data_IF_278946045357
#
_entry.id   IF_278946045357
#
_cell.length_a   1.000
_cell.length_b   1.000
_cell.length_c   1.000
_cell.angle_alpha   90.00
_cell.angle_beta   90.00
_cell.angle_gamma   90.00
#
_symmetry.space_group_name_H-M   'P 1'
#
loop_
_entity.id
_entity.type
_entity.pdbx_description
1 polymer ?
#
# COMPACT_ATOMS: atom_id res chain seq x y z
N UNK A 1 18.89 9.22 -6.72
CA UNK A 1 18.20 7.43 -5.60
C UNK A 1 16.87 7.09 -6.29
N UNK A 2 16.31 6.16 -6.29
CA UNK A 2 15.52 5.82 -7.07
C UNK A 2 14.63 4.90 -5.96
N UNK A 3 13.26 5.39 -6.33
CA UNK A 3 11.95 5.10 -4.41
C UNK A 3 11.09 4.55 -5.83
N UNK A 4 10.32 3.81 -4.74
CA UNK A 4 8.96 2.92 -5.75
C UNK A 4 8.02 3.61 -4.48
N UNK A 5 6.64 3.40 -4.80
CA UNK A 5 5.63 4.02 -4.19
C UNK A 5 4.32 2.88 -4.44
N UNK A 6 3.61 2.47 -3.32
CA UNK A 6 2.76 1.45 -3.59
C UNK A 6 1.61 1.76 -3.09
N UNK A 7 0.85 2.62 -3.41
CA UNK A 7 -0.68 3.02 -2.98
C UNK A 7 -1.69 1.72 -1.96
N UNK A 8 -1.76 2.04 -0.86
CA UNK A 8 -3.58 1.32 -0.82
C UNK A 8 -4.14 1.37 -1.48
N UNK A 9 -4.99 0.23 -1.78
CA UNK A 9 -5.61 -0.47 -2.82
C UNK A 9 -6.75 -1.28 -2.45
N UNK A 10 -6.77 -2.22 -1.14
CA UNK A 10 -7.47 -3.42 -0.67
C UNK A 10 -6.30 -4.72 -1.59
N UNK A 11 -8.00 -5.30 -1.84
CA UNK A 11 -7.68 -6.77 -2.85
C UNK A 11 -6.67 -6.33 -3.92
N UNK A 12 -7.30 -4.82 -4.95
CA UNK A 12 -6.40 -5.07 -5.46
C UNK A 12 -4.73 -4.78 -5.79
N UNK A 13 -4.42 -4.62 -4.50
CA UNK A 13 -3.18 -4.87 -3.95
C UNK A 13 -2.17 -6.52 -4.87
N UNK A 14 -3.21 -7.22 -5.22
CA UNK A 14 -2.91 -8.63 -6.13
C UNK A 14 -1.88 -8.00 -7.07
N UNK A 15 -2.32 -7.12 -7.74
CA UNK A 15 -1.77 -6.38 -9.31
C UNK A 15 -0.58 -5.78 -8.86
N UNK A 16 -0.14 -5.33 -7.70
CA UNK A 16 0.80 -4.42 -7.06
C UNK A 16 2.07 -5.91 -7.13
N UNK A 17 1.57 -6.78 -6.22
CA UNK A 17 2.12 -7.92 -6.01
C UNK A 17 2.64 -8.82 -7.12
N UNK A 18 1.76 -8.52 -8.37
CA UNK A 18 2.52 -9.45 -9.57
C UNK A 18 3.22 -8.54 -10.31
N UNK A 19 3.25 -7.26 -10.66
CA UNK A 19 4.10 -6.69 -10.83
C UNK A 19 5.53 -6.03 -10.21
N UNK A 20 5.72 -6.32 -8.93
CA UNK A 20 6.80 -6.42 -8.11
C UNK A 20 7.02 -7.49 -7.91
N UNK A 21 7.01 -8.88 -8.27
CA UNK A 21 7.38 -10.09 -8.68
C UNK A 21 7.98 -10.27 -9.89
N UNK A 22 7.42 -9.68 -10.57
CA UNK A 22 7.95 -9.46 -12.05
C UNK A 22 9.32 -8.45 -12.10
N UNK A 23 9.23 -7.03 -11.83
CA UNK A 23 9.94 -6.57 -11.54
C UNK A 23 11.30 -6.53 -11.17
N UNK A 24 10.94 -7.40 -9.76
CA UNK A 24 12.08 -8.25 -9.48
C UNK A 24 13.12 -9.00 -10.08
N UNK A 25 12.48 -10.29 -11.11
CA UNK A 25 12.80 -11.01 -12.09
C UNK A 25 13.79 -10.27 -13.02
N UNK A 26 13.33 -9.14 -13.03
CA UNK A 26 13.96 -8.36 -14.47
C UNK A 26 15.21 -7.33 -13.81
N UNK A 27 15.47 -7.66 -12.37
CA UNK A 27 16.52 -7.42 -11.96
C UNK A 27 16.42 -5.58 -11.05
N UNK A 28 14.99 -5.31 -10.94
CA UNK A 28 14.88 -3.76 -10.73
C UNK A 28 14.77 -3.38 -9.37
N UNK A 29 15.80 -2.97 -8.88
CA UNK A 29 15.69 -2.40 -6.96
C UNK A 29 15.19 -1.23 -7.16
N UNK A 30 15.52 -0.53 -5.90
CA UNK A 30 15.19 0.31 -5.10
C UNK A 30 15.90 1.13 -3.86
N UNK A 31 16.01 1.51 -3.90
CA UNK A 31 16.63 2.60 -2.40
C UNK A 31 16.09 2.54 -1.35
N UNK A 32 14.17 3.15 -1.68
CA UNK A 32 13.44 3.68 -0.27
C UNK A 32 12.23 2.90 -1.31
N UNK A 33 11.74 1.99 -0.46
CA UNK A 33 10.18 1.60 -0.96
C UNK A 33 8.95 2.08 -0.11
N UNK A 34 8.04 2.78 -0.32
CA UNK A 34 7.44 3.77 0.18
C UNK A 34 5.74 2.98 -0.03
N UNK A 35 4.70 2.70 1.28
CA UNK A 35 3.46 2.36 0.75
C UNK A 35 2.50 2.26 2.19
N UNK A 36 1.39 2.67 1.70
CA UNK A 36 0.16 3.09 2.68
C UNK A 36 -1.32 1.33 2.42
N UNK A 37 -1.50 1.15 3.52
CA UNK A 37 -2.48 -0.15 3.55
C UNK A 37 -2.26 -1.54 2.74
N UNK A 38 -2.81 -2.08 1.65
CA UNK A 38 -2.51 -3.23 1.07
C UNK A 38 -0.86 -3.61 0.50
N UNK A 39 -0.65 -1.94 0.02
CA UNK A 39 0.66 -1.97 -0.59
C UNK A 39 2.40 -1.61 0.49
N UNK A 40 1.70 -1.47 1.52
CA UNK A 40 2.66 -1.34 2.33
C UNK A 40 2.93 -2.61 2.58
N UNK A 41 2.32 -3.86 2.42
CA UNK A 41 2.13 -5.12 2.53
C UNK A 41 2.91 -5.49 1.54
N UNK A 42 2.96 -5.37 0.31
CA UNK A 42 3.59 -5.46 -1.06
C UNK A 42 4.98 -4.50 -0.74
N UNK A 43 5.20 -3.59 -0.24
CA UNK A 43 6.44 -2.83 0.00
C UNK A 43 7.33 -3.33 1.09
N UNK A 44 7.00 -4.21 1.82
CA UNK A 44 7.27 -4.80 3.04
C UNK A 44 7.80 -6.33 2.40
N UNK A 45 7.49 -7.09 1.41
CA UNK A 45 7.81 -8.13 0.86
C UNK A 45 8.80 -7.60 0.27
N UNK A 46 8.78 -6.77 -0.69
CA UNK A 46 9.60 -6.20 -1.85
C UNK A 46 11.21 -5.72 -0.88
N UNK A 47 10.84 -5.06 -0.38
CA UNK A 47 12.03 -4.64 0.47
C UNK A 47 12.78 -6.02 1.06
N UNK A 48 12.20 -6.75 1.56
CA UNK A 48 12.50 -8.23 2.30
C UNK A 48 13.25 -9.14 1.34
N UNK A 49 13.31 -9.23 -0.09
CA UNK A 49 13.81 -9.46 -0.95
C UNK A 49 12.67 -10.73 -1.32
N UNK A 50 11.69 -10.89 -0.87
CA UNK A 50 10.49 -12.11 -1.45
C UNK A 50 9.72 -11.07 -2.15
N UNK A 51 9.69 -10.68 -2.80
CA UNK A 51 8.85 -10.14 -4.19
C UNK A 51 8.30 -11.13 -4.96
N UNK A 52 8.95 -12.58 -5.31
CA UNK A 52 8.56 -13.31 -6.15
C UNK A 52 7.65 -14.17 -5.55
N UNK A 53 7.93 -14.47 -4.06
CA UNK A 53 6.73 -15.07 -3.09
C UNK A 53 5.40 -13.87 -2.38
N UNK A 54 5.32 -12.97 -3.27
CA UNK A 54 4.44 -11.80 -2.66
C UNK A 54 3.02 -12.22 -3.21
N UNK A 55 2.67 -12.94 -4.87
CA UNK A 55 1.50 -13.57 -5.52
C UNK A 55 0.89 -15.12 -4.34
N UNK A 56 2.28 -15.89 -4.45
CA UNK A 56 1.96 -16.79 -3.26
C UNK A 56 0.90 -16.13 -1.91
N UNK A 57 1.71 -15.51 -1.32
CA UNK A 57 1.58 -14.92 0.15
C UNK A 57 -0.32 -14.40 -0.33
N UNK A 58 -0.27 -13.67 -1.13
CA UNK A 58 -1.31 -12.52 -1.82
C UNK A 58 -2.71 -14.02 -1.73
N UNK A 59 -2.28 -14.99 -2.13
CA UNK A 59 -3.70 -16.28 -2.82
C UNK A 59 -3.68 -16.49 -1.31
N UNK A 60 -2.29 -17.03 -0.57
CA UNK A 60 -2.73 -17.41 1.00
C UNK A 60 -3.94 -16.29 1.80
N UNK A 61 -3.30 -15.28 1.65
CA UNK A 61 -4.41 -14.34 2.41
C UNK A 61 -5.92 -14.28 2.13
N UNK A 62 -6.21 -14.45 0.62
CA UNK A 62 -7.72 -14.82 -0.25
C UNK A 62 -8.13 -15.71 0.17
N UNK A 63 -7.79 -16.96 0.35
CA UNK A 63 -7.93 -17.90 0.65
C UNK A 63 -8.79 -17.74 2.53
N UNK A 64 -8.56 -17.51 2.85
CA UNK A 64 -9.25 -17.17 4.65
C UNK A 64 -10.54 -16.15 4.87
N UNK A 65 -11.49 -16.73 5.02
CA UNK A 65 -12.63 -16.21 5.14
C UNK A 65 -12.60 -14.65 5.62
N UNK A 66 -13.00 -13.12 5.09
CA UNK A 66 -12.26 -12.10 5.97
C UNK A 66 -13.60 -11.97 6.96
N UNK A 67 -14.91 -12.33 6.54
CA UNK A 67 -16.00 -11.86 7.74
C UNK A 67 -16.32 -13.81 8.06
N UNK A 68 -16.36 -13.52 9.77
CA UNK A 68 -16.56 -14.60 9.97
C UNK A 68 -16.74 -14.97 11.85
N UNK A 69 -17.68 -15.83 12.32
CA UNK A 69 -17.71 -15.29 13.79
C UNK A 69 -16.51 -15.98 14.57
N UNK A 70 -15.63 -16.52 14.16
CA UNK A 70 -14.31 -17.21 14.63
C UNK A 70 -13.82 -15.90 14.86
N UNK A 71 -13.71 -14.75 14.24
CA UNK A 71 -13.03 -13.60 14.18
C UNK A 71 -13.16 -13.04 15.54
N UNK A 72 -14.77 -13.31 16.38
CA UNK A 72 -15.27 -12.34 17.58
C UNK A 72 -13.99 -12.38 18.84
N UNK A 73 -13.45 -13.81 18.52
CA UNK A 73 -13.21 -13.86 19.64
C UNK A 73 -11.09 -13.19 20.13
N UNK A 74 -10.66 -13.17 18.93
CA UNK A 74 -9.48 -12.12 18.47
C UNK A 74 -9.58 -10.91 18.26
N UNK A 75 -10.63 -10.47 17.38
CA UNK A 75 -10.66 -9.33 16.64
C UNK A 75 -12.13 -8.33 17.12
N UNK A 76 -13.07 -9.68 18.11
CA UNK A 76 -14.10 -8.29 18.65
C UNK A 76 -14.93 -8.04 17.45
N UNK A 77 -15.00 -8.31 16.59
CA UNK A 77 -15.54 -7.95 14.98
C UNK A 77 -15.65 -9.44 14.54
N UNK A 78 -16.86 -9.43 13.70
CA UNK A 78 -16.63 -10.26 12.78
C UNK A 78 -15.48 -9.83 11.54
N UNK A 79 -15.25 -9.01 11.58
CA UNK A 79 -13.98 -8.82 10.65
C UNK A 79 -12.76 -9.16 10.89
N UNK A 80 -11.92 -10.25 10.31
CA UNK A 80 -10.98 -10.68 10.46
C UNK A 80 -9.63 -10.00 9.56
N UNK A 81 -9.55 -9.33 9.08
CA UNK A 81 -8.48 -8.58 8.59
C UNK A 81 -6.93 -8.43 9.04
N UNK A 82 -7.11 -7.96 9.91
CA UNK A 82 -5.95 -7.83 11.08
C UNK A 82 -5.30 -9.17 11.26
N UNK A 83 -6.68 -10.08 11.96
CA UNK A 83 -5.77 -11.24 12.39
C UNK A 83 -5.03 -12.26 10.67
N UNK A 84 -5.92 -12.01 9.80
CA UNK A 84 -5.43 -12.26 8.50
C UNK A 84 -3.67 -12.10 7.92
N UNK A 85 -3.72 -10.34 7.82
CA UNK A 85 -2.67 -9.74 7.78
C UNK A 85 -1.50 -10.16 8.56
N UNK A 86 -2.07 -10.07 10.18
CA UNK A 86 -0.96 -10.73 11.09
C UNK A 86 -0.89 -11.94 10.68
N UNK A 87 -1.34 -13.03 10.67
CA UNK A 87 -0.78 -14.20 10.24
C UNK A 87 0.06 -14.80 8.89
N UNK A 88 -0.46 -13.90 7.74
CA UNK A 88 0.66 -13.75 6.54
C UNK A 88 1.30 -13.36 6.91
N UNK A 89 2.23 -12.15 7.62
CA UNK A 89 3.49 -11.45 7.66
C UNK A 89 4.33 -12.53 8.96
N UNK A 90 3.26 -12.88 9.85
CA UNK A 90 4.37 -14.39 10.29
C UNK A 90 4.54 -15.62 9.71
N UNK A 91 3.96 -15.58 8.46
CA UNK A 91 4.06 -17.16 7.72
C UNK A 91 5.41 -16.76 6.70
N UNK A 92 5.15 -15.36 6.03
CA UNK A 92 5.06 -15.31 5.26
C UNK A 92 7.15 -14.24 4.83
N UNK A 93 6.48 -13.15 5.68
CA UNK A 93 7.35 -12.11 5.88
C UNK A 93 8.20 -12.15 7.28
N UNK A 94 8.99 -13.04 8.03
CA UNK A 94 9.74 -12.93 9.28
C UNK A 94 10.56 -11.50 9.36
N UNK A 95 10.49 -10.63 10.47
CA UNK A 95 10.44 -9.55 11.34
C UNK A 95 11.92 -9.17 10.96
N UNK A 96 12.71 -10.14 10.96
CA UNK A 96 14.43 -9.99 10.77
C UNK A 96 14.56 -9.37 9.72
N UNK A 97 13.77 -10.06 8.38
CA UNK A 97 14.10 -9.66 7.54
C UNK A 97 14.06 -8.02 6.92
N UNK A 98 12.89 -7.48 7.85
CA UNK A 98 12.55 -6.14 7.51
C UNK A 98 14.12 -5.38 8.23
N UNK A 99 14.80 -5.76 8.95
CA UNK A 99 15.53 -4.89 9.75
C UNK A 99 17.20 -4.99 8.93
N UNK A 100 17.32 -6.58 8.23
CA UNK A 100 19.13 -6.26 7.59
C UNK A 100 18.74 -6.37 6.13
N UNK A 101 18.27 -5.10 5.22
CA UNK A 101 17.77 -4.68 3.98
C UNK A 101 18.67 -3.95 3.69
N UNK A 102 19.22 -4.34 2.40
CA UNK A 102 19.92 -2.78 1.80
C UNK A 102 18.47 -1.37 1.40
N UNK A 103 17.72 -1.60 0.87
CA UNK A 103 16.66 -0.45 1.05
C UNK A 103 15.83 0.07 2.07
N UNK A 104 15.42 0.76 2.44
CA UNK A 104 14.36 1.43 3.05
C UNK A 104 13.21 1.45 3.22
N UNK A 105 12.51 0.74 3.87
CA UNK A 105 10.58 0.42 4.40
C UNK A 105 10.22 1.87 4.71
N UNK A 106 9.14 2.36 3.84
CA UNK A 106 8.39 3.62 4.41
C UNK A 106 7.01 2.72 4.48
N UNK A 107 6.44 3.28 5.68
CA UNK A 107 5.12 2.82 5.61
C UNK A 107 4.20 3.88 6.84
N UNK A 108 3.35 4.29 6.00
CA UNK A 108 2.41 5.31 6.26
C UNK A 108 1.59 4.81 7.54
N UNK A 109 0.94 5.43 8.50
CA UNK A 109 -0.03 5.45 8.91
C UNK A 109 -1.06 6.31 9.19
N UNK A 110 -2.26 6.28 9.79
CA UNK A 110 -3.09 7.48 10.26
C UNK A 110 -3.67 8.11 11.70
N UNK A 111 -2.82 8.84 12.69
CA UNK A 111 -3.13 9.24 13.67
C UNK A 111 -4.82 9.37 14.14
N UNK A 112 -5.60 8.51 14.75
CA UNK A 112 -7.08 8.61 14.70
C UNK A 112 -7.61 9.76 15.08
N UNK A 113 -7.03 10.50 15.85
CA UNK A 113 -7.63 11.48 16.78
C UNK A 113 -7.25 12.97 16.11
N UNK A 114 -6.27 13.08 15.14
CA UNK A 114 -6.21 14.37 14.56
C UNK A 114 -7.08 13.92 13.31
N UNK A 115 -7.14 13.06 12.50
CA UNK A 115 -8.01 12.73 11.36
C UNK A 115 -8.72 13.80 11.25
N UNK A 116 -9.47 13.83 12.52
CA UNK A 116 -10.62 14.83 12.67
C UNK A 116 -10.41 16.53 12.02
N UNK A 117 -9.22 17.05 12.35
CA UNK A 117 -8.60 18.33 12.30
C UNK A 117 -8.10 18.60 11.23
N UNK A 118 -6.89 17.43 10.66
CA UNK A 118 -6.64 17.67 9.54
C UNK A 118 -5.68 16.63 8.89
N UNK A 119 -5.82 16.63 7.92
CA UNK A 119 -5.38 14.77 7.63
C UNK A 119 -4.13 14.89 7.09
N UNK A 120 -3.49 15.70 7.05
CA UNK A 120 -1.92 15.95 6.97
C UNK A 120 -0.97 15.87 8.47
N UNK A 121 -1.82 16.70 9.03
CA UNK A 121 -1.15 16.51 10.36
C UNK A 121 -1.39 15.50 11.25
N UNK A 122 -2.11 14.37 10.58
CA UNK A 122 -2.58 12.53 10.93
C UNK A 122 -1.41 12.02 10.41
N UNK A 123 -1.10 11.93 9.19
CA UNK A 123 0.21 10.90 8.63
C UNK A 123 1.51 11.04 9.54
N UNK A 124 1.72 9.59 9.96
CA UNK A 124 3.07 9.21 10.37
C UNK A 124 3.72 8.28 9.37
N UNK A 125 4.81 8.46 9.19
CA UNK A 125 5.49 7.48 8.32
C UNK A 125 6.37 6.63 9.14
N UNK A 126 6.44 5.38 9.13
CA UNK A 126 7.06 4.81 10.02
C UNK A 126 8.38 4.12 8.99
N UNK A 127 9.72 3.64 9.22
CA UNK A 127 10.89 3.59 9.00
C UNK A 127 11.85 1.99 9.51
N UNK A 128 11.70 1.12 9.06
CA UNK A 128 12.17 -0.26 9.29
C UNK A 128 13.70 0.29 9.66
N UNK A 129 14.56 1.48 9.29
CA UNK A 129 15.80 2.39 9.74
C UNK A 129 15.45 2.50 11.24
N UNK A 130 14.17 2.88 11.66
CA UNK A 130 14.24 3.31 13.13
C UNK A 130 13.40 2.43 13.90
N UNK A 131 12.99 1.43 13.58
CA UNK A 131 11.48 0.99 14.45
C UNK A 131 11.66 -0.69 14.03
N UNK A 132 11.59 -1.32 14.76
CA UNK A 132 11.70 -3.33 15.14
C UNK A 132 10.52 -3.69 14.79
N UNK A 133 9.39 -3.30 15.77
CA UNK A 133 8.16 -3.75 15.75
C UNK A 133 7.33 -3.46 13.72
N UNK A 134 8.01 -3.71 12.80
CA UNK A 134 7.18 -3.29 11.77
C UNK A 134 6.04 -4.27 11.36
N UNK A 135 5.99 -5.42 11.86
CA UNK A 135 4.46 -6.12 11.56
C UNK A 135 3.53 -5.38 12.23
N UNK A 136 3.14 -5.06 13.43
CA UNK A 136 2.47 -4.19 14.24
C UNK A 136 1.99 -2.60 13.16
N UNK A 137 3.41 -2.08 12.92
CA UNK A 137 2.84 -1.03 12.01
C UNK A 137 2.37 -1.23 10.72
N UNK A 138 2.36 -2.46 10.25
CA UNK A 138 1.71 -2.75 8.84
C UNK A 138 0.71 -3.24 9.24
N UNK A 139 0.46 -3.79 10.23
CA UNK A 139 -1.32 -4.41 10.42
C UNK A 139 -1.74 -2.45 10.69
N UNK A 140 -1.26 -1.60 11.61
CA UNK A 140 -2.08 -0.49 11.55
C UNK A 140 -2.34 0.21 10.64
N UNK A 141 -1.06 0.24 9.36
CA UNK A 141 -1.40 0.89 8.03
C UNK A 141 -2.52 0.57 7.45
N UNK A 142 -3.15 -0.72 7.25
CA UNK A 142 -4.15 -1.71 6.68
C UNK A 142 -5.44 -1.46 7.75
N UNK A 143 -5.57 -0.99 8.77
CA UNK A 143 -6.64 -1.17 10.03
C UNK A 143 -7.41 -0.24 9.33
N UNK A 144 -8.98 -0.60 8.85
CA UNK A 144 -10.10 0.25 8.76
C UNK A 144 -10.99 0.87 10.03
N UNK A 145 -10.73 2.08 10.09
CA UNK A 145 -11.53 2.22 11.58
C UNK A 145 -12.85 1.85 11.71
N UNK A 146 -13.36 1.58 10.50
CA UNK A 146 -15.52 1.22 10.64
C UNK A 146 -15.48 -0.19 11.05
N UNK A 147 -14.28 -0.73 10.66
CA UNK A 147 -14.35 -2.60 10.92
C UNK A 147 -14.10 -3.23 11.97
N UNK A 148 -13.62 -2.55 12.78
CA UNK A 148 -12.69 -2.76 14.01
C UNK A 148 -13.03 -2.49 15.01
N UNK A 149 -13.54 -3.26 16.25
CA UNK A 149 -13.53 -2.67 17.33
C UNK A 149 -12.61 -2.31 18.25
N UNK A 150 -11.31 -3.07 17.80
CA UNK A 150 -10.07 -2.88 18.71
C UNK A 150 -9.24 -1.99 17.61
N UNK A 151 -9.01 -1.36 17.44
CA UNK A 151 -7.85 -0.44 16.67
C UNK A 151 -6.46 -0.39 16.98
N UNK A 152 -5.42 -0.73 16.30
CA UNK A 152 -3.92 -1.02 17.18
C UNK A 152 -3.17 0.71 17.57
N UNK A 153 -2.46 0.28 18.53
CA UNK A 153 -1.99 1.10 19.40
C UNK A 153 -0.65 1.46 19.10
N UNK A 154 -0.02 2.59 18.34
CA UNK A 154 1.30 3.02 18.27
C UNK A 154 2.14 4.13 19.07
N UNK A 155 3.17 3.65 20.09
CA UNK A 155 3.72 4.48 20.49
C UNK A 155 2.73 5.44 21.36
N UNK A 156 1.65 4.73 21.68
CA UNK A 156 0.27 5.02 23.38
C UNK A 156 -0.80 6.06 22.23
N UNK A 157 -0.45 5.94 20.89
CA UNK A 157 -1.57 6.69 20.27
C UNK A 157 -2.25 5.85 19.01
N UNK A 158 -3.53 5.88 19.04
CA UNK A 158 -4.34 5.25 18.08
C UNK A 158 -4.01 5.32 16.47
N UNK A 159 -3.49 4.07 16.17
CA UNK A 159 -3.01 4.27 14.59
C UNK A 159 -4.60 3.70 13.30
N UNK A 160 -4.64 3.95 12.23
CA UNK A 160 -5.43 3.38 11.42
C UNK A 160 -4.66 3.48 9.80
N UNK A 161 -5.33 2.92 9.17
CA UNK A 161 -5.29 2.85 7.70
C UNK A 161 -4.39 4.31 7.23
N UNK A 162 -3.24 3.88 6.48
CA UNK A 162 -1.92 5.06 6.20
C UNK A 162 -2.30 5.69 4.97
N UNK A 163 -3.49 5.11 4.44
CA UNK A 163 -3.96 5.84 3.18
C UNK A 163 -5.11 6.56 3.25
N UNK A 164 -5.46 6.85 4.57
CA UNK A 164 -6.17 8.40 4.61
C UNK A 164 -5.79 9.23 5.25
N UNK A 165 -4.63 9.47 5.74
CA UNK A 165 -3.62 10.44 5.68
C UNK A 165 -3.30 10.66 4.08
N UNK A 166 -2.13 9.64 3.95
CA UNK A 166 -1.02 10.34 2.31
C UNK A 166 -1.27 8.89 2.01
N UNK A 167 -1.77 8.55 0.73
CA UNK A 167 -2.14 7.24 0.33
C UNK A 167 -0.88 6.88 -0.89
N UNK A 168 0.31 7.80 -1.15
CA UNK A 168 1.48 7.77 -2.03
C UNK A 168 2.29 8.08 -1.70
N UNK A 169 2.44 8.96 -0.77
CA UNK A 169 3.86 9.19 -0.33
C UNK A 169 5.17 9.56 -0.71
N UNK A 170 4.63 10.17 -2.22
CA UNK A 170 5.50 10.99 -3.54
C UNK A 170 5.87 11.96 -2.23
N UNK A 171 5.41 13.17 -1.97
CA UNK A 171 6.19 14.14 -1.27
C UNK A 171 7.07 13.49 0.13
N UNK A 172 6.65 12.64 0.73
CA UNK A 172 7.77 11.85 1.33
C UNK A 172 8.68 11.32 1.16
N UNK A 173 8.56 10.72 -0.09
CA UNK A 173 10.18 10.55 -1.18
C UNK A 173 11.16 11.40 -1.68
N UNK A 174 10.37 12.35 -2.05
CA UNK A 174 11.17 13.45 -2.15
C UNK A 174 12.05 14.04 -1.52
N UNK A 175 11.13 14.33 -0.04
CA UNK A 175 11.91 14.67 1.07
C UNK A 175 13.13 13.74 1.79
N UNK A 176 13.13 12.34 1.00
CA UNK A 176 14.18 11.52 1.08
C UNK A 176 14.93 11.60 0.19
N UNK A 177 15.31 12.35 -0.96
CA UNK A 177 16.08 12.35 -1.86
C UNK A 177 15.94 11.97 -3.37
N UNK A 178 14.39 11.09 -3.26
CA UNK A 178 14.27 10.69 -4.78
C UNK A 178 14.00 11.52 -5.87
N UNK A 179 14.64 10.80 -7.13
CA UNK A 179 14.57 11.95 -8.30
C UNK A 179 14.50 10.79 -9.32
N UNK A 180 13.94 9.48 -9.39
CA UNK A 180 13.37 8.84 -9.87
C UNK A 180 12.61 7.74 -9.51
N UNK A 181 10.67 8.08 -9.23
CA UNK A 181 10.03 7.36 -8.44
C UNK A 181 8.92 6.11 -9.08
N UNK A 182 9.16 5.33 -9.19
CA UNK A 182 7.87 4.37 -9.48
C UNK A 182 7.28 4.21 -8.55
N UNK A 183 5.88 4.26 -9.31
CA UNK A 183 4.58 4.63 -8.47
C UNK A 183 3.78 3.23 -9.70
N UNK A 184 3.56 2.55 -8.90
CA UNK A 184 2.66 0.81 -9.40
C UNK A 184 1.77 0.94 -8.64
N UNK A 185 0.20 1.70 -9.32
CA UNK A 185 -1.22 1.72 -8.93
C UNK A 185 -2.26 0.77 -9.59
N UNK A 186 -3.31 0.20 -9.12
CA UNK A 186 -3.83 -1.05 -9.77
C UNK A 186 -5.19 -0.20 -10.42
N UNK A 187 -5.53 0.85 -10.58
CA UNK A 187 -6.13 1.69 -11.27
C UNK A 187 -5.37 2.20 -12.61
N UNK A 188 -6.54 1.84 -13.62
CA UNK A 188 -6.24 2.17 -15.40
C UNK A 188 -6.11 3.66 -15.37
N UNK A 189 -5.26 4.17 -16.21
CA UNK A 189 -5.19 5.43 -16.46
C UNK A 189 -3.96 5.66 -15.68
N UNK A 190 -3.59 5.47 -15.11
CA UNK A 190 -2.54 5.60 -13.68
C UNK A 190 -3.49 6.55 -12.79
N UNK A 191 -4.86 6.46 -12.18
CA UNK A 191 -5.02 6.95 -10.40
C UNK A 191 -4.39 6.90 -10.20
N UNK A 192 -3.45 8.17 -9.32
CA UNK A 192 -2.93 7.94 -8.13
C UNK A 192 -2.90 8.30 -6.75
N UNK A 193 -4.84 8.58 -7.03
CA UNK A 193 -6.04 9.28 -6.03
C UNK A 193 -6.30 8.29 -5.21
N UNK A 194 -7.17 8.34 -4.64
CA UNK A 194 -7.96 8.18 -3.78
C UNK A 194 -7.82 7.07 -2.19
N UNK A 195 -7.60 8.36 -1.37
CA UNK A 195 -8.14 7.92 0.04
C UNK A 195 -9.74 7.32 0.04
N UNK A 196 -9.61 6.58 0.63
CA UNK A 196 -11.28 6.21 0.91
C UNK A 196 -12.23 7.34 1.45
N UNK A 197 -11.46 8.43 2.01
CA UNK A 197 -11.78 8.97 2.83
C UNK A 197 -11.42 10.69 2.93
N UNK A 198 -10.46 11.30 2.22
CA UNK A 198 -10.32 12.19 1.79
C UNK A 198 -9.85 12.86 0.29
N UNK A 199 -10.47 13.48 -0.28
CA UNK A 199 -9.72 14.28 -1.78
C UNK A 199 -8.78 14.71 -1.47
N UNK A 200 -7.97 13.66 -2.44
CA UNK A 200 -6.29 14.14 -2.33
C UNK A 200 -5.95 15.16 -3.12
N UNK A 201 -5.37 16.42 -2.27
CA UNK A 201 -4.97 17.22 -3.10
C UNK A 201 -3.20 16.31 -3.95
N UNK A 202 -3.45 16.72 -5.55
CA UNK A 202 -2.36 16.28 -6.31
C UNK A 202 -1.19 17.01 -5.62
N UNK A 203 -0.28 16.07 -5.81
CA UNK A 203 1.46 15.98 -5.10
C UNK A 203 2.38 17.08 -5.82
N UNK A 204 3.23 17.43 -5.36
CA UNK A 204 3.37 18.39 -5.72
C UNK A 204 5.08 18.36 -5.65
N UNK A 205 5.17 18.25 -6.98
CA UNK A 205 6.96 17.74 -7.35
C UNK A 205 7.90 18.29 -7.81
N UNK A 206 9.09 18.45 -7.52
CA UNK A 206 10.07 19.21 -7.84
C UNK A 206 9.98 19.23 -9.80
N UNK A 207 10.50 19.64 -10.25
CA UNK A 207 10.86 19.77 -11.92
C UNK A 207 12.06 18.42 -11.92
N UNK A 208 13.00 18.33 -11.78
CA UNK A 208 13.79 17.53 -11.20
C UNK A 208 13.47 16.00 -11.36
N UNK A 209 12.45 15.74 -10.55
CA UNK A 209 11.50 14.37 -10.56
C UNK A 209 10.99 14.29 -11.55
N UNK A 210 11.58 12.46 -12.16
CA UNK A 210 11.23 11.87 -12.71
C UNK A 210 10.12 10.85 -12.08
N UNK A 211 8.59 10.70 -12.52
CA UNK A 211 7.21 9.55 -12.09
C UNK A 211 7.84 9.01 -13.05
N UNK A 212 7.65 7.39 -12.88
CA UNK A 212 7.42 6.23 -13.81
C UNK A 212 5.93 5.46 -12.96
N UNK A 213 5.06 5.55 -13.91
CA UNK A 213 3.35 5.03 -13.53
C UNK A 213 3.38 3.75 -14.44
N UNK A 214 3.36 2.46 -13.41
CA UNK A 214 2.60 1.35 -14.31
C UNK A 214 1.59 1.26 -13.40
N UNK A 215 0.43 0.92 -14.30
CA UNK A 215 -0.76 0.69 -14.42
C UNK A 215 -1.45 -0.57 -15.28
N UNK A 216 -2.48 -1.57 -14.59
CA UNK A 216 -3.22 -2.32 -15.46
C UNK A 216 -3.61 -1.81 -16.92
N UNK A 217 -3.59 -2.51 -18.32
CA UNK A 217 -3.97 -2.48 -19.16
C UNK A 217 -5.16 -1.78 -19.85
N UNK A 218 -5.89 -2.51 -18.55
CA UNK A 218 -7.40 -2.80 -18.88
C UNK A 218 -8.00 -2.54 -17.29
N UNK A 219 -9.19 -1.82 -16.65
CA UNK A 219 -9.76 -1.81 -15.53
C UNK A 219 -9.88 -3.16 -15.01
N UNK A 220 -9.31 -3.81 -13.93
CA UNK A 220 -9.37 -4.66 -13.19
C UNK A 220 -10.92 -4.84 -12.53
N UNK A 221 -11.20 -6.19 -12.91
CA UNK A 221 -13.09 -6.79 -12.24
C UNK A 221 -12.60 -6.63 -10.81
N UNK A 222 -11.56 -6.49 -10.37
CA UNK A 222 -11.51 -7.13 -8.74
C UNK A 222 -11.72 -5.88 -8.23
N UNK A 223 -12.67 -5.91 -6.81
CA UNK A 223 -13.13 -4.62 -6.49
C UNK A 223 -12.18 -4.64 -5.28
N UNK A 224 -12.49 -3.52 -4.64
CA UNK A 224 -11.60 -3.71 -3.03
C UNK A 224 -11.63 -3.93 -1.98
N UNK A 225 -12.69 -4.52 -1.56
CA UNK A 225 -13.19 -5.61 -0.67
C UNK A 225 -13.46 -6.91 -1.12
N UNK A 226 -12.93 -7.35 -2.25
CA UNK A 226 -13.70 -8.14 -3.34
C UNK A 226 -12.34 -9.76 -3.15
N UNK A 227 -12.40 -11.16 -2.71
CA UNK A 227 -11.71 -11.86 -2.71
C UNK A 227 -12.86 -12.84 -3.15
N UNK A 228 -13.12 -12.90 -4.28
CA UNK A 228 -13.17 -13.71 -5.51
C UNK A 228 -12.26 -14.24 -6.34
N UNK A 229 -11.85 -16.00 -6.43
CA UNK A 229 -10.73 -16.20 -6.75
C UNK A 229 -10.29 -16.35 -8.07
N UNK A 230 -11.03 -16.02 -9.05
CA UNK A 230 -11.27 -16.02 -10.39
C UNK A 230 -10.80 -14.23 -10.65
N UNK A 231 -11.41 -13.70 -10.35
CA UNK A 231 -11.10 -12.24 -9.92
C UNK A 231 -9.57 -11.58 -9.58
N UNK A 232 -9.13 -12.55 -8.45
CA UNK A 232 -7.90 -12.44 -7.90
C UNK A 232 -6.75 -12.93 -8.76
N UNK A 233 -7.21 -13.87 -9.50
CA UNK A 233 -6.43 -14.27 -10.52
C UNK A 233 -5.93 -13.67 -11.88
N UNK A 234 -7.19 -12.93 -12.34
CA UNK A 234 -7.05 -12.49 -13.18
C UNK A 234 -6.38 -10.79 -13.05
N UNK A 235 -6.21 -10.33 -11.19
CA UNK A 235 -5.28 -9.26 -11.13
C UNK A 235 -4.15 -9.51 -10.85
N UNK A 236 -3.76 -10.81 -10.77
CA UNK A 236 -2.53 -11.55 -10.11
C UNK A 236 -1.66 -11.33 -11.92
N UNK A 237 -2.45 -12.14 -12.99
CA UNK A 237 -1.66 -11.98 -14.14
C UNK A 237 -2.90 -10.80 -14.97
N UNK A 238 -2.77 -9.76 -14.90
CA UNK A 238 -3.25 -8.26 -15.76
C UNK A 238 -2.05 -7.57 -16.13
N UNK A 239 -1.96 -7.91 -17.23
CA UNK A 239 -1.53 -7.30 -18.59
C UNK A 239 -1.14 -5.89 -17.62
N UNK A 240 -0.04 -5.14 -17.63
CA UNK A 240 0.60 -3.69 -17.60
C UNK A 240 0.51 -2.64 -18.94
N UNK A 241 1.03 -1.41 -18.67
CA UNK A 241 1.41 -0.13 -19.26
C UNK A 241 2.46 0.59 -18.34
N UNK A 242 3.53 1.25 -19.05
CA UNK A 242 4.18 1.94 -18.37
C UNK A 242 4.10 3.80 -18.84
N UNK A 243 4.25 4.45 -18.20
CA UNK A 243 4.15 5.24 -18.88
C UNK A 243 5.48 6.50 -17.89
N UNK A 244 5.74 7.18 -18.66
CA UNK A 244 6.61 8.26 -17.91
C UNK A 244 5.62 10.00 -17.99
N UNK A 245 5.47 10.37 -16.45
CA UNK A 245 4.32 11.41 -16.41
C UNK A 245 5.42 12.85 -16.28
N UNK A 246 5.25 13.34 -16.66
CA UNK A 246 5.73 15.19 -16.89
C UNK A 246 4.47 15.68 -15.81
N UNK A 247 5.23 15.78 -14.43
CA UNK A 247 4.40 16.37 -13.40
C UNK A 247 4.09 17.82 -13.46
N UNK A 248 4.70 18.56 -14.79
CA UNK A 248 4.59 19.85 -15.17
C UNK A 248 3.63 20.25 -15.83
N UNK A 249 2.92 19.35 -16.24
CA UNK A 249 1.34 19.41 -16.81
C UNK A 249 0.24 18.99 -16.12
N UNK A 250 0.09 18.77 -15.09
CA UNK A 250 -0.59 18.13 -14.43
C UNK A 250 -2.13 19.19 -13.71
N UNK A 251 -1.77 20.23 -14.25
CA UNK A 251 -2.64 21.81 -14.69
C UNK A 251 -4.30 21.22 -15.23
N UNK A 252 -4.09 20.41 -15.92
CA UNK A 252 -5.90 19.84 -16.12
C UNK A 252 -5.82 18.28 -15.82
N UNK A 253 -6.37 18.05 -14.37
CA UNK A 253 -7.23 16.72 -13.97
C UNK A 253 -8.35 16.70 -15.02
N UNK A 254 -8.47 15.53 -15.56
CA UNK A 254 -9.77 14.92 -15.98
C UNK A 254 -10.85 14.97 -14.99
N UNK A 255 -11.72 15.41 -15.17
CA UNK A 255 -13.01 15.68 -14.15
C UNK A 255 -13.49 14.02 -13.81
N UNK A 256 -13.44 13.47 -12.84
CA UNK A 256 -13.94 11.92 -12.21
C UNK A 256 -14.92 12.24 -12.01
N UNK A 257 -15.85 12.14 -12.71
CA UNK A 257 -17.43 11.73 -12.11
C UNK A 257 -17.25 10.44 -11.45
N UNK A 258 -17.73 10.48 -10.36
CA UNK A 258 -18.14 9.49 -9.05
C UNK A 258 -19.24 8.74 -10.01
N UNK A 259 -18.84 7.69 -11.03
CA UNK A 259 -19.85 6.41 -11.87
C UNK A 259 -20.15 5.67 -10.07
N UNK A 260 -21.51 5.82 -10.08
CA UNK A 260 -22.24 4.80 -9.24
C UNK A 260 -21.87 3.74 -8.90
#
# INVERSE_FOLDING_TARGET
>A
MRALSLPGCGCRGAFQFAVMAELWRRGERFDVVAGASSGSVCAAVTVAGLAEEGPTMWRAMARTPVVSMRWLRSEKSPFGMNAIVRDALRRFLPEERLQDTDAELLVSTTRARRFLARAQDALVVHSNRTRRDMHEVLVASCTIPILYARLPVLDGEVHVDGGAADNTLLEVLVARGATDITVVTPYEGGAVSATLFVAERPPVLPPHVRVRLISPARRLRLGRFDFAPDRLEEALSSPWVERVVDVRRQDAAPDITLGG
#
